data_IF_998066585339
#
_entry.id   IF_998066585339
#
_cell.length_a   1.000
_cell.length_b   1.000
_cell.length_c   1.000
_cell.angle_alpha   90.00
_cell.angle_beta   90.00
_cell.angle_gamma   90.00
#
_symmetry.space_group_name_H-M   'P 1'
#
loop_
_entity.id
_entity.type
_entity.pdbx_description
1 polymer ?
#
# COMPACT_ATOMS: atom_id res chain seq x y z
N UNK A 1 23.70 -0.87 29.31
CA UNK A 1 22.52 -1.29 28.86
C UNK A 1 22.19 0.44 28.44
N UNK A 2 22.51 0.76 27.41
CA UNK A 2 22.62 2.05 26.88
C UNK A 2 21.40 2.37 26.32
N UNK A 3 20.80 3.20 27.25
CA UNK A 3 19.30 4.60 26.73
C UNK A 3 20.06 5.15 25.42
N UNK A 4 19.25 4.61 23.89
CA UNK A 4 18.97 5.67 23.09
C UNK A 4 17.84 5.96 22.51
N UNK A 5 17.72 7.42 23.32
CA UNK A 5 16.66 8.03 22.86
C UNK A 5 17.23 8.17 21.22
N UNK A 6 16.79 7.49 20.03
CA UNK A 6 16.61 7.76 18.75
C UNK A 6 15.38 8.61 18.50
N UNK A 7 15.35 9.75 18.04
CA UNK A 7 14.44 10.09 17.17
C UNK A 7 13.57 8.78 16.07
N UNK A 8 12.31 8.37 16.59
CA UNK A 8 12.32 6.54 16.11
C UNK A 8 11.62 7.49 14.80
N UNK A 9 12.60 7.34 13.90
CA UNK A 9 12.05 7.01 12.46
C UNK A 9 11.09 6.15 12.49
N UNK A 10 9.80 6.69 11.78
CA UNK A 10 8.62 5.94 11.74
C UNK A 10 9.50 4.35 11.10
N UNK A 11 8.55 2.55 10.76
CA UNK A 11 9.24 1.54 10.83
C UNK A 11 8.90 1.69 9.11
N UNK A 12 7.69 2.49 8.50
CA UNK A 12 7.69 2.90 7.42
C UNK A 12 9.15 3.33 6.34
N UNK A 13 9.85 4.06 7.15
CA UNK A 13 11.07 4.62 6.75
C UNK A 13 12.01 4.00 6.30
N UNK A 14 12.62 3.72 5.12
CA UNK A 14 13.97 2.45 5.12
C UNK A 14 15.21 4.07 5.12
N UNK A 15 15.91 2.88 6.26
CA UNK A 15 17.41 3.61 6.60
C UNK A 15 18.19 4.19 5.49
N UNK A 16 18.29 2.83 4.59
CA UNK A 16 19.01 3.31 3.75
C UNK A 16 18.92 4.08 2.47
N UNK A 17 17.42 4.17 1.43
CA UNK A 17 17.10 4.91 0.37
C UNK A 17 16.02 5.78 0.93
N UNK A 18 15.66 6.22 2.33
CA UNK A 18 15.08 7.05 3.05
C UNK A 18 13.41 7.09 2.37
N UNK A 19 13.25 5.86 1.35
CA UNK A 19 11.74 5.89 1.39
C UNK A 19 10.33 5.50 2.49
N UNK A 20 9.64 5.97 1.56
CA UNK A 20 8.58 5.06 2.82
C UNK A 20 7.80 3.89 2.57
N UNK A 21 8.83 3.34 1.81
CA UNK A 21 7.43 1.86 1.00
C UNK A 21 8.14 0.89 1.57
N UNK A 22 8.79 0.69 3.09
CA UNK A 22 9.08 -0.40 3.91
C UNK A 22 7.65 -0.92 3.94
N UNK A 23 8.07 -2.60 3.93
CA UNK A 23 6.58 -3.61 4.35
C UNK A 23 7.18 -4.63 5.26
N UNK A 24 6.11 -4.54 5.81
CA UNK A 24 6.52 -6.51 6.89
C UNK A 24 6.30 -7.52 5.75
N UNK A 25 7.46 -7.82 5.88
CA UNK A 25 7.15 -9.60 5.17
C UNK A 25 6.63 -10.83 6.56
N UNK A 26 7.41 -10.70 7.39
CA UNK A 26 6.99 -11.74 8.46
C UNK A 26 6.39 -10.62 9.95
N UNK A 27 5.49 -10.87 10.55
CA UNK A 27 5.05 -10.86 12.07
C UNK A 27 5.00 -11.70 12.98
N UNK A 28 5.55 -11.97 13.88
CA UNK A 28 4.46 -12.40 15.37
C UNK A 28 5.07 -11.95 16.67
N UNK A 29 3.78 -12.31 17.51
CA UNK A 29 3.65 -11.86 18.61
C UNK A 29 4.45 -12.45 19.67
N UNK A 30 5.40 -11.39 20.40
CA UNK A 30 6.49 -11.61 21.24
C UNK A 30 5.95 -11.28 22.53
N UNK A 31 6.90 -12.05 23.67
CA UNK A 31 6.52 -11.45 25.32
C UNK A 31 6.75 -10.00 25.49
N UNK A 32 6.06 -9.51 26.02
CA UNK A 32 6.09 -8.27 27.26
C UNK A 32 5.45 -7.46 26.01
N UNK A 33 4.38 -7.81 25.30
CA UNK A 33 3.13 -6.53 24.68
C UNK A 33 4.00 -6.36 23.43
N UNK A 34 5.11 -6.93 22.66
CA UNK A 34 5.88 -7.02 21.64
C UNK A 34 5.49 -7.37 20.45
N UNK A 35 6.15 -7.69 19.49
CA UNK A 35 6.20 -7.42 18.34
C UNK A 35 7.26 -8.23 17.67
N UNK A 36 7.51 -9.08 17.14
CA UNK A 36 8.63 -9.52 16.42
C UNK A 36 8.48 -9.48 15.21
N UNK A 37 8.98 -8.03 13.78
CA UNK A 37 8.85 -7.91 12.59
C UNK A 37 9.68 -8.43 11.64
N UNK A 38 9.59 -8.56 10.36
CA UNK A 38 10.33 -8.95 9.79
C UNK A 38 9.92 -7.62 8.72
N UNK A 39 11.05 -6.70 7.94
CA UNK A 39 10.70 -5.83 7.45
C UNK A 39 11.84 -5.53 6.03
N UNK A 40 11.17 -5.43 5.16
CA UNK A 40 11.56 -5.00 3.85
C UNK A 40 11.70 -4.01 3.41
N UNK A 41 12.45 -3.18 2.39
CA UNK A 41 12.49 -1.89 1.59
C UNK A 41 12.34 -2.60 -0.08
N UNK A 42 11.27 -2.64 -0.86
CA UNK A 42 11.38 -2.91 -1.88
C UNK A 42 12.10 -2.07 -3.02
N UNK A 43 12.79 -0.90 -2.85
CA UNK A 43 13.22 0.02 -3.74
C UNK A 43 14.95 -0.30 -3.69
N UNK A 44 15.26 -1.14 -2.51
CA UNK A 44 16.88 -0.65 -2.33
C UNK A 44 17.08 -2.24 -1.62
N UNK A 45 15.98 -3.46 -1.65
CA UNK A 45 16.47 -4.65 -1.21
C UNK A 45 17.16 -4.50 0.39
N UNK A 46 16.69 -3.07 1.35
CA UNK A 46 16.89 -3.39 2.63
C UNK A 46 16.20 -4.35 3.36
N UNK A 47 16.64 -5.05 4.48
CA UNK A 47 15.62 -6.11 5.17
C UNK A 47 16.50 -5.85 6.64
N UNK A 48 15.75 -5.88 7.90
CA UNK A 48 15.84 -5.79 9.19
C UNK A 48 14.69 -6.88 10.09
N UNK A 49 15.05 -7.85 10.86
CA UNK A 49 14.11 -8.42 11.93
C UNK A 49 14.56 -7.63 13.16
N UNK A 50 13.51 -7.58 13.87
CA UNK A 50 13.15 -6.96 15.52
C UNK A 50 11.97 -6.50 16.07
N UNK A 51 11.94 -6.59 17.52
CA UNK A 51 11.67 -6.55 18.08
C UNK A 51 10.99 -4.94 18.36
N UNK A 52 9.73 -4.54 18.55
CA UNK A 52 8.98 -3.34 18.34
C UNK A 52 8.06 -3.22 19.40
N UNK A 53 7.43 -2.52 19.70
CA UNK A 53 6.10 -2.27 20.80
C UNK A 53 5.12 -2.24 20.13
N UNK A 54 3.53 -2.68 20.35
CA UNK A 54 2.14 -2.26 19.71
C UNK A 54 2.35 -1.10 19.16
N UNK A 55 2.89 0.22 19.83
CA UNK A 55 2.41 1.65 19.45
C UNK A 55 3.19 1.66 17.98
N UNK A 56 4.62 1.40 17.89
CA UNK A 56 4.92 1.48 16.91
C UNK A 56 4.85 0.30 15.59
N UNK A 57 4.16 -0.55 15.84
CA UNK A 57 3.43 -1.81 14.98
C UNK A 57 1.55 -1.10 14.20
N UNK A 58 1.50 -0.41 15.58
CA UNK A 58 -0.17 -0.17 15.04
C UNK A 58 0.62 1.54 13.81
N UNK A 59 1.55 2.55 14.50
CA UNK A 59 2.17 3.56 13.16
C UNK A 59 2.32 3.10 12.11
N UNK A 60 3.07 1.77 12.11
CA UNK A 60 3.30 0.87 10.89
C UNK A 60 2.21 0.02 10.09
N UNK A 61 1.13 0.03 10.72
CA UNK A 61 -0.21 -0.03 9.91
C UNK A 61 -1.07 0.75 9.39
N UNK A 62 -1.34 2.36 10.06
CA UNK A 62 -2.00 3.00 9.80
C UNK A 62 -1.28 3.93 8.52
N UNK A 63 -0.02 3.74 8.28
CA UNK A 63 0.64 4.13 7.15
C UNK A 63 0.70 3.46 5.90
N UNK A 64 0.43 1.80 6.49
CA UNK A 64 -0.26 0.47 5.43
C UNK A 64 -1.08 0.91 4.41
N UNK A 65 -2.08 1.01 5.83
CA UNK A 65 -3.18 1.21 5.47
C UNK A 65 -3.80 2.57 4.39
N UNK A 66 -3.05 3.76 4.80
CA UNK A 66 -3.13 4.80 4.00
C UNK A 66 -2.38 4.49 2.78
N UNK A 67 -1.33 3.59 2.48
CA UNK A 67 -1.01 3.75 1.20
C UNK A 67 -1.70 2.89 0.54
N UNK A 68 -2.57 1.97 1.11
CA UNK A 68 -3.31 1.15 0.22
C UNK A 68 -4.45 1.95 -0.13
N UNK A 69 -5.21 2.60 0.35
CA UNK A 69 -6.53 3.74 0.14
C UNK A 69 -5.68 4.44 -1.00
N UNK A 70 -4.83 5.63 -1.30
CA UNK A 70 -4.11 5.55 -2.25
C UNK A 70 -4.25 5.10 -3.09
N UNK A 71 -3.56 3.70 -3.23
CA UNK A 71 -3.49 2.99 -4.79
C UNK A 71 -4.60 2.41 -5.17
N UNK A 72 -5.53 2.56 -4.27
CA UNK A 72 -7.67 2.34 -4.57
C UNK A 72 -7.56 3.46 -5.24
N UNK A 73 -7.66 4.64 -4.76
CA UNK A 73 -8.06 6.17 -5.20
C UNK A 73 -7.88 5.93 -6.57
N UNK A 74 -6.35 5.67 -6.68
CA UNK A 74 -5.79 6.22 -8.33
C UNK A 74 -6.09 4.59 -9.21
N UNK A 75 -6.47 3.07 -8.93
CA UNK A 75 -7.02 2.73 -9.66
C UNK A 75 -8.04 2.69 -10.17
N UNK A 76 -9.59 3.37 -9.20
CA UNK A 76 -10.11 3.77 -9.67
C UNK A 76 -10.59 5.08 -10.56
N UNK A 77 -9.46 5.50 -10.57
CA UNK A 77 -9.60 7.05 -11.21
C UNK A 77 -9.31 6.60 -12.79
N UNK A 78 -8.37 5.97 -12.26
CA UNK A 78 -7.60 5.18 -14.17
C UNK A 78 -9.00 4.13 -14.80
N UNK A 79 -9.73 3.41 -13.99
CA UNK A 79 -10.39 2.25 -14.33
C UNK A 79 -12.00 3.96 -14.84
N UNK A 80 -12.44 4.57 -14.20
CA UNK A 80 -13.14 5.75 -14.57
C UNK A 80 -12.31 6.30 -16.10
N UNK A 81 -11.28 6.29 -16.09
CA UNK A 81 -10.99 7.28 -17.50
C UNK A 81 -10.90 6.09 -18.33
N UNK A 82 -10.58 4.64 -18.12
CA UNK A 82 -10.93 4.07 -19.62
C UNK A 82 -12.36 3.43 -19.33
N UNK A 83 -13.02 3.87 -18.72
CA UNK A 83 -14.92 3.12 -19.45
C UNK A 83 -15.74 4.53 -19.45
N UNK A 84 -14.89 5.83 -19.37
CA UNK A 84 -15.39 6.95 -20.13
C UNK A 84 -15.03 6.70 -21.99
N UNK A 85 -14.13 6.31 -22.45
CA UNK A 85 -13.90 6.04 -23.81
C UNK A 85 -14.25 4.45 -24.02
N UNK A 86 -14.53 3.65 -23.13
CA UNK A 86 -15.75 2.81 -23.57
C UNK A 86 -17.09 3.28 -23.95
N UNK A 87 -17.56 4.00 -22.95
CA UNK A 87 -18.89 4.39 -23.27
C UNK A 87 -19.33 5.55 -24.67
N UNK A 88 -18.15 6.35 -24.64
CA UNK A 88 -18.29 6.92 -25.82
C UNK A 88 -18.23 6.31 -27.89
N UNK A 89 -17.75 4.73 -27.58
CA UNK A 89 -17.66 3.56 -28.27
C UNK A 89 -18.88 3.44 -28.62
N UNK A 90 -19.47 2.68 -27.14
CA UNK A 90 -20.82 2.41 -27.08
C UNK A 90 -22.09 3.43 -27.56
N UNK A 91 -21.76 4.27 -27.33
CA UNK A 91 -22.94 5.73 -27.87
C UNK A 91 -22.80 5.97 -29.19
N UNK A 92 -21.38 5.54 -29.43
CA UNK A 92 -21.31 5.84 -31.15
C UNK A 92 -21.69 4.61 -31.89
N UNK A 93 -21.71 3.25 -31.45
CA UNK A 93 -21.90 1.92 -32.10
C UNK A 93 -23.87 2.28 -31.86
N UNK A 94 -24.64 2.34 -30.63
CA UNK A 94 -25.78 2.92 -30.63
C UNK A 94 -26.56 3.58 -31.76
N UNK A 95 -25.47 4.78 -31.89
CA UNK A 95 -26.46 5.96 -33.20
C UNK A 95 -25.96 5.49 -34.48
N UNK A 96 -24.94 4.25 -34.41
CA UNK A 96 -24.91 3.78 -35.95
C UNK A 96 -25.70 2.44 -36.35
N UNK A 97 -26.32 2.13 -35.12
CA UNK A 97 -27.52 0.74 -35.00
C UNK A 97 -26.43 -0.41 -35.11
N UNK A 98 -25.29 -0.11 -34.59
CA UNK A 98 -24.68 -1.89 -34.33
C UNK A 98 -24.59 -2.51 -33.29
N UNK A 99 -25.54 -2.49 -32.32
CA UNK A 99 -26.04 -2.66 -30.69
C UNK A 99 -27.21 -3.37 -31.32
N UNK A 100 -28.16 -3.91 -31.71
CA UNK A 100 -29.55 -4.73 -31.48
C UNK A 100 -30.00 -5.16 -30.55
N UNK A 101 -31.23 -5.53 -30.07
CA UNK A 101 -31.32 -6.45 -29.15
C UNK A 101 -31.12 -7.56 -28.78
N UNK A 102 -30.78 -8.41 -29.47
CA UNK A 102 -29.96 -9.73 -29.61
C UNK A 102 -28.45 -9.72 -28.81
N UNK A 103 -27.90 -8.54 -28.87
CA UNK A 103 -26.71 -8.53 -28.18
C UNK A 103 -26.52 -8.25 -26.80
N UNK A 104 -27.85 -8.55 -26.08
CA UNK A 104 -27.57 -8.74 -24.53
C UNK A 104 -28.70 -9.79 -23.87
#
# INVERSE_FOLDING_TARGET
FGDQSHVVRGLHICPECNSELVQPIDWSEAPDDRWNLALSCPNCDWYAEGLYTQDQVRELEDRLDEGLADMLRDLQRLAQANMADQIDRFVSALYADQVLPEDF
#
